data_IF_289867517226
#
_entry.id   IF_289867517226
#
_cell.length_a   1.000
_cell.length_b   1.000
_cell.length_c   1.000
_cell.angle_alpha   90.00
_cell.angle_beta   90.00
_cell.angle_gamma   90.00
#
_symmetry.space_group_name_H-M   'P 1'
#
loop_
_entity.id
_entity.type
_entity.pdbx_description
1 polymer ?
2 non-polymer ?
3 non-polymer ?
4 non-polymer ?
5 water ?
#
# COMPACT_ATOMS: atom_id res chain seq x y z
N UNK A 3 1.83 24.54 3.28
CA UNK A 3 0.77 23.78 2.62
C UNK A 3 0.68 22.38 3.22
N UNK A 4 1.79 21.69 3.41
CA UNK A 4 1.69 20.24 3.78
C UNK A 4 1.54 20.08 5.31
N UNK A 5 0.74 19.13 5.76
CA UNK A 5 0.77 18.77 7.15
C UNK A 5 0.60 17.26 7.25
N UNK A 6 1.32 16.61 8.16
CA UNK A 6 1.08 15.15 8.31
C UNK A 6 -0.25 14.83 9.04
N UNK A 7 -0.92 15.84 9.63
CA UNK A 7 -2.16 15.62 10.33
C UNK A 7 -3.44 16.09 9.57
N UNK A 8 -3.25 16.39 8.28
CA UNK A 8 -4.40 16.67 7.39
C UNK A 8 -4.25 15.85 6.11
N UNK A 9 -5.33 15.77 5.32
CA UNK A 9 -5.21 15.17 4.02
C UNK A 9 -4.68 16.21 3.03
N UNK A 10 -3.72 15.81 2.21
CA UNK A 10 -2.99 16.74 1.35
C UNK A 10 -3.32 16.43 -0.07
N UNK A 11 -3.58 17.47 -0.91
CA UNK A 11 -3.85 17.16 -2.29
C UNK A 11 -2.58 16.71 -3.11
N UNK A 12 -2.76 16.28 -4.33
CA UNK A 12 -1.64 15.68 -5.02
C UNK A 12 -0.53 16.71 -5.23
N UNK A 13 -0.89 17.94 -5.57
CA UNK A 13 0.19 18.93 -5.76
C UNK A 13 1.10 19.03 -4.53
N UNK A 14 0.45 18.94 -3.38
CA UNK A 14 1.07 19.14 -2.06
C UNK A 14 1.89 17.87 -1.77
N UNK A 15 1.30 16.70 -2.01
CA UNK A 15 2.11 15.47 -1.76
C UNK A 15 3.29 15.35 -2.70
N UNK A 16 3.09 15.77 -3.95
CA UNK A 16 4.19 15.69 -4.91
C UNK A 16 5.34 16.61 -4.43
N UNK A 17 4.98 17.84 -4.05
CA UNK A 17 5.98 18.82 -3.57
C UNK A 17 6.67 18.27 -2.31
N UNK A 18 5.89 17.59 -1.45
CA UNK A 18 6.42 16.97 -0.24
C UNK A 18 7.43 15.89 -0.59
N UNK A 19 7.16 15.03 -1.61
CA UNK A 19 8.15 14.01 -1.96
C UNK A 19 9.49 14.66 -2.31
N UNK A 20 9.43 15.81 -2.99
CA UNK A 20 10.70 16.47 -3.37
C UNK A 20 11.41 17.06 -2.13
N UNK A 21 10.66 17.75 -1.29
CA UNK A 21 11.18 18.45 -0.14
C UNK A 21 11.69 17.50 0.93
N UNK A 22 10.96 16.41 1.14
CA UNK A 22 11.41 15.46 2.17
C UNK A 22 12.70 14.79 1.75
N UNK A 23 12.86 14.56 0.43
CA UNK A 23 14.04 13.94 -0.08
C UNK A 23 15.21 14.99 0.11
N UNK A 24 14.96 16.22 -0.29
CA UNK A 24 15.99 17.29 -0.16
C UNK A 24 16.45 17.53 1.27
N UNK A 25 15.51 17.45 2.21
CA UNK A 25 15.80 17.72 3.62
C UNK A 25 16.54 16.51 4.26
N UNK A 26 16.48 15.32 3.66
CA UNK A 26 17.04 14.09 4.29
C UNK A 26 17.82 13.27 3.33
N UNK A 27 18.82 13.87 2.68
CA UNK A 27 19.54 13.20 1.62
C UNK A 27 20.32 11.95 2.06
N UNK A 28 20.63 11.83 3.34
CA UNK A 28 21.32 10.64 3.77
C UNK A 28 20.40 9.46 4.04
N UNK A 29 19.07 9.69 4.01
CA UNK A 29 18.11 8.58 4.33
C UNK A 29 17.11 8.37 3.18
N UNK A 30 16.95 9.38 2.30
CA UNK A 30 15.90 9.29 1.29
C UNK A 30 16.39 9.68 -0.10
N UNK A 31 16.02 8.82 -1.04
CA UNK A 31 16.13 9.26 -2.44
C UNK A 31 14.83 9.05 -3.18
N UNK A 32 14.65 9.76 -4.28
CA UNK A 32 13.36 9.77 -4.97
C UNK A 32 13.58 9.37 -6.42
N UNK A 33 12.71 8.53 -6.93
CA UNK A 33 12.71 8.26 -8.40
C UNK A 33 11.24 8.29 -8.87
N UNK A 34 11.02 8.27 -10.20
CA UNK A 34 9.65 8.00 -10.79
C UNK A 34 9.70 6.63 -11.47
N UNK A 35 8.71 5.77 -11.22
CA UNK A 35 8.75 4.46 -11.75
C UNK A 35 7.89 4.33 -13.02
N UNK A 36 7.31 5.43 -13.43
CA UNK A 36 6.41 5.40 -14.62
C UNK A 36 5.51 6.62 -14.57
N UNK A 37 4.56 6.66 -15.49
CA UNK A 37 3.61 7.75 -15.49
C UNK A 37 2.22 7.13 -15.54
N UNK A 38 1.29 7.89 -15.06
CA UNK A 38 -0.08 7.42 -15.00
C UNK A 38 -0.78 7.60 -16.36
N UNK A 39 -2.01 7.09 -16.45
CA UNK A 39 -2.82 7.38 -17.64
C UNK A 39 -2.73 8.84 -18.11
N UNK A 40 -2.93 9.80 -17.18
CA UNK A 40 -2.96 11.23 -17.50
C UNK A 40 -1.58 11.83 -17.61
N UNK A 41 -0.55 11.03 -17.32
CA UNK A 41 0.85 11.46 -17.55
C UNK A 41 1.55 12.01 -16.31
N UNK A 42 0.91 11.84 -15.14
CA UNK A 42 1.55 12.26 -13.88
C UNK A 42 2.69 11.28 -13.47
N UNK A 43 3.81 11.80 -12.95
CA UNK A 43 4.91 10.93 -12.50
C UNK A 43 4.56 10.12 -11.27
N UNK A 44 4.82 8.82 -11.29
CA UNK A 44 4.49 7.96 -10.12
C UNK A 44 5.75 7.91 -9.25
N UNK A 45 5.83 8.72 -8.19
CA UNK A 45 7.05 8.79 -7.42
C UNK A 45 7.19 7.67 -6.39
N UNK A 46 8.44 7.31 -6.14
CA UNK A 46 8.74 6.29 -5.21
C UNK A 46 9.86 6.79 -4.34
N UNK A 47 9.75 6.62 -3.00
CA UNK A 47 10.84 7.12 -2.11
C UNK A 47 11.60 5.89 -1.63
N UNK A 48 12.93 5.90 -1.67
CA UNK A 48 13.68 4.77 -1.09
C UNK A 48 14.22 5.32 0.24
N UNK A 49 13.80 4.71 1.35
CA UNK A 49 14.08 5.23 2.69
C UNK A 49 15.03 4.22 3.36
N UNK A 50 16.20 4.71 3.78
CA UNK A 50 17.20 3.79 4.41
C UNK A 50 18.57 4.43 4.27
N UNK A 51 19.48 4.15 5.22
CA UNK A 51 20.90 4.54 5.09
C UNK A 51 21.61 3.60 4.09
N UNK A 52 22.35 4.18 3.13
CA UNK A 52 23.08 3.28 2.20
C UNK A 52 23.93 2.21 2.85
N UNK A 53 24.03 1.07 2.19
CA UNK A 53 24.87 -0.01 2.67
C UNK A 53 24.91 -1.12 1.63
N UNK A 54 25.75 -2.13 1.83
CA UNK A 54 25.91 -3.18 0.84
C UNK A 54 24.82 -4.26 0.90
N UNK A 55 24.29 -4.62 -0.25
CA UNK A 55 23.49 -5.81 -0.32
C UNK A 55 22.34 -5.77 0.65
N UNK A 56 21.67 -4.65 0.76
CA UNK A 56 20.58 -4.55 1.75
C UNK A 56 19.29 -5.17 1.17
N UNK A 57 18.62 -5.99 1.97
CA UNK A 57 17.24 -6.39 1.65
C UNK A 57 16.31 -5.24 1.73
N UNK A 58 15.10 -5.38 1.18
CA UNK A 58 14.19 -4.26 1.10
C UNK A 58 12.76 -4.73 1.44
N UNK A 59 11.96 -3.76 1.90
CA UNK A 59 10.53 -3.97 2.10
C UNK A 59 9.85 -2.92 1.22
N UNK A 60 8.80 -3.33 0.48
CA UNK A 60 8.15 -2.45 -0.42
C UNK A 60 6.79 -2.15 0.14
N UNK A 61 6.45 -0.87 0.27
CA UNK A 61 5.09 -0.51 0.76
C UNK A 61 4.41 0.50 -0.17
N UNK A 62 3.14 0.26 -0.55
CA UNK A 62 2.43 1.25 -1.33
C UNK A 62 1.15 1.66 -0.65
N UNK A 63 0.70 2.84 -1.00
CA UNK A 63 -0.58 3.38 -0.52
C UNK A 63 -1.32 3.98 -1.68
N UNK A 64 -2.58 4.30 -1.45
CA UNK A 64 -3.26 5.03 -2.56
C UNK A 64 -3.61 4.23 -3.81
N UNK A 65 -3.75 2.91 -3.70
CA UNK A 65 -4.31 2.20 -4.87
C UNK A 65 -5.68 2.75 -5.20
N UNK A 66 -6.47 2.98 -4.16
CA UNK A 66 -7.86 3.36 -4.37
C UNK A 66 -8.10 4.76 -3.98
N UNK A 67 -8.72 5.53 -4.91
CA UNK A 67 -8.63 6.99 -4.81
C UNK A 67 -9.27 7.57 -3.56
N UNK A 68 -10.44 7.02 -3.18
CA UNK A 68 -11.12 7.53 -2.01
C UNK A 68 -10.58 7.15 -0.64
N UNK A 69 -9.59 6.24 -0.58
CA UNK A 69 -9.13 5.73 0.71
C UNK A 69 -8.02 6.66 1.25
N UNK A 70 -8.41 7.88 1.58
CA UNK A 70 -7.44 8.97 1.89
C UNK A 70 -6.54 8.68 3.08
N UNK A 71 -7.00 7.85 4.00
CA UNK A 71 -6.16 7.55 5.18
C UNK A 71 -4.96 6.69 4.73
N UNK A 72 -5.07 5.91 3.63
CA UNK A 72 -3.94 5.12 3.09
C UNK A 72 -2.84 6.13 2.70
N UNK A 73 -3.20 7.14 1.90
CA UNK A 73 -2.16 8.07 1.40
C UNK A 73 -1.49 8.78 2.60
N UNK A 74 -2.29 9.13 3.61
CA UNK A 74 -1.78 9.80 4.79
C UNK A 74 -0.84 8.88 5.57
N UNK A 75 -1.10 7.58 5.54
CA UNK A 75 -0.25 6.67 6.31
C UNK A 75 1.13 6.56 5.68
N UNK A 76 1.22 6.50 4.34
CA UNK A 76 2.60 6.41 3.78
C UNK A 76 3.40 7.64 4.09
N UNK A 77 2.75 8.79 4.06
CA UNK A 77 3.44 9.99 4.49
C UNK A 77 3.90 9.88 5.98
N UNK A 78 3.01 9.40 6.87
CA UNK A 78 3.31 9.29 8.31
C UNK A 78 4.50 8.32 8.50
N UNK A 79 4.59 7.29 7.68
CA UNK A 79 5.69 6.32 7.85
C UNK A 79 7.04 7.05 7.62
N UNK A 80 7.07 7.87 6.55
CA UNK A 80 8.28 8.61 6.24
C UNK A 80 8.57 9.67 7.33
N UNK A 81 7.53 10.37 7.79
CA UNK A 81 7.63 11.27 8.92
C UNK A 81 8.35 10.58 10.13
N UNK A 82 7.89 9.38 10.47
CA UNK A 82 8.47 8.61 11.62
C UNK A 82 9.89 8.24 11.36
N UNK A 83 10.18 7.75 10.15
CA UNK A 83 11.55 7.36 9.82
C UNK A 83 12.50 8.53 10.02
N UNK A 84 12.17 9.70 9.52
CA UNK A 84 13.17 10.78 9.57
C UNK A 84 13.19 11.37 10.97
N UNK A 85 12.05 11.37 11.63
CA UNK A 85 12.04 11.98 12.97
C UNK A 85 12.77 11.15 14.01
N UNK A 86 12.63 9.84 13.93
CA UNK A 86 13.11 8.98 15.02
C UNK A 86 14.44 8.26 14.74
N UNK A 87 14.94 8.39 13.50
CA UNK A 87 16.21 7.75 13.17
C UNK A 87 17.27 8.33 14.11
N UNK A 88 18.05 7.44 14.72
CA UNK A 88 19.10 7.96 15.64
C UNK A 88 18.62 7.90 17.08
N UNK A 89 17.32 8.10 17.32
CA UNK A 89 16.77 8.09 18.71
C UNK A 89 16.10 6.81 19.18
N UNK A 90 15.53 6.11 18.24
CA UNK A 90 14.76 4.99 18.64
C UNK A 90 15.51 3.80 18.06
N UNK A 91 15.96 2.94 18.95
CA UNK A 91 16.78 1.77 18.53
C UNK A 91 16.24 0.92 17.36
N UNK A 92 14.94 0.68 17.30
CA UNK A 92 14.41 -0.26 16.31
C UNK A 92 14.36 0.36 14.92
N UNK A 93 13.80 1.55 14.86
CA UNK A 93 13.65 2.24 13.56
C UNK A 93 15.06 2.53 13.03
N UNK A 94 16.02 2.81 13.94
CA UNK A 94 17.38 3.10 13.45
C UNK A 94 17.98 1.82 12.90
N UNK A 95 17.83 0.69 13.63
CA UNK A 95 18.30 -0.59 13.11
C UNK A 95 17.65 -0.95 11.78
N UNK A 96 16.32 -0.78 11.72
CA UNK A 96 15.60 -1.04 10.45
C UNK A 96 16.21 -0.27 9.27
N UNK A 97 16.42 1.04 9.44
CA UNK A 97 16.90 1.87 8.31
C UNK A 97 18.38 1.63 7.98
N UNK A 98 19.17 1.21 8.97
CA UNK A 98 20.58 0.89 8.72
C UNK A 98 20.76 -0.43 7.96
N UNK A 99 19.85 -1.41 8.20
CA UNK A 99 19.99 -2.75 7.62
C UNK A 99 19.10 -3.11 6.45
N UNK A 100 17.96 -2.41 6.33
CA UNK A 100 17.10 -2.62 5.16
C UNK A 100 16.72 -1.30 4.50
N UNK A 101 16.27 -1.36 3.26
CA UNK A 101 15.70 -0.17 2.66
C UNK A 101 14.18 -0.38 2.57
N UNK A 102 13.44 0.71 2.70
CA UNK A 102 12.00 0.72 2.47
C UNK A 102 11.69 1.51 1.24
N UNK A 103 11.03 0.87 0.27
CA UNK A 103 10.49 1.61 -0.89
C UNK A 103 9.07 1.99 -0.51
N UNK A 104 8.78 3.27 -0.50
CA UNK A 104 7.51 3.78 -0.10
C UNK A 104 6.92 4.47 -1.30
N UNK A 105 5.83 3.91 -1.79
CA UNK A 105 5.13 4.54 -2.95
C UNK A 105 3.86 5.25 -2.42
N UNK A 106 3.94 6.57 -2.16
CA UNK A 106 2.89 7.22 -1.39
C UNK A 106 1.56 7.26 -2.09
N UNK A 107 1.59 7.36 -3.41
CA UNK A 107 0.24 7.31 -4.10
C UNK A 107 0.38 6.58 -5.42
N UNK A 108 -0.23 5.39 -5.60
CA UNK A 108 -0.17 4.75 -6.90
C UNK A 108 -1.14 5.38 -7.90
N UNK A 109 -2.40 5.52 -7.49
CA UNK A 109 -3.45 5.96 -8.44
C UNK A 109 -3.62 7.47 -8.31
N UNK A 110 -2.63 8.22 -8.84
CA UNK A 110 -2.66 9.64 -8.64
C UNK A 110 -3.79 10.27 -9.42
N UNK A 111 -4.14 9.66 -10.56
CA UNK A 111 -5.22 10.31 -11.39
C UNK A 111 -6.55 10.25 -10.67
N UNK A 112 -6.83 9.10 -10.07
CA UNK A 112 -8.07 8.95 -9.26
C UNK A 112 -8.01 9.89 -8.05
N UNK A 113 -6.84 10.01 -7.43
CA UNK A 113 -6.73 10.83 -6.20
C UNK A 113 -7.07 12.30 -6.55
N UNK A 114 -6.48 12.81 -7.62
CA UNK A 114 -6.84 14.18 -8.06
C UNK A 114 -8.37 14.34 -8.27
N UNK A 115 -8.93 13.35 -8.92
CA UNK A 115 -10.38 13.34 -9.19
C UNK A 115 -11.19 13.40 -7.87
N UNK A 116 -10.71 12.72 -6.82
CA UNK A 116 -11.47 12.76 -5.60
C UNK A 116 -11.42 14.13 -4.94
N UNK A 117 -10.42 14.91 -5.31
CA UNK A 117 -10.31 16.28 -4.79
C UNK A 117 -11.06 17.29 -5.67
N UNK A 118 -11.20 17.00 -6.93
CA UNK A 118 -11.78 18.01 -7.84
C UNK A 118 -13.24 17.80 -8.19
N UNK A 119 -13.65 16.53 -8.26
CA UNK A 119 -14.98 16.13 -8.85
C UNK A 119 -15.84 15.17 -8.00
N UNK A 120 -15.23 14.12 -7.45
CA UNK A 120 -16.05 13.07 -6.81
C UNK A 120 -15.23 12.38 -5.71
N UNK A 121 -15.54 12.74 -4.45
CA UNK A 121 -14.81 12.25 -3.26
C UNK A 121 -14.86 10.73 -3.15
N UNK A 122 -15.86 10.11 -3.77
CA UNK A 122 -16.08 8.69 -3.58
C UNK A 122 -15.57 7.82 -4.78
N UNK A 123 -14.72 8.38 -5.66
CA UNK A 123 -14.18 7.62 -6.75
C UNK A 123 -13.21 6.58 -6.21
N UNK A 124 -13.16 5.38 -6.81
CA UNK A 124 -12.24 4.31 -6.38
C UNK A 124 -11.13 3.97 -7.43
N UNK A 125 -11.56 3.84 -8.71
CA UNK A 125 -10.73 3.29 -9.78
C UNK A 125 -9.72 4.25 -10.35
N UNK A 126 -9.00 3.77 -11.32
CA UNK A 126 -8.13 4.69 -12.13
C UNK A 126 -9.05 5.59 -12.96
N UNK A 127 -8.44 6.41 -13.80
CA UNK A 127 -9.25 7.36 -14.66
C UNK A 127 -8.99 7.11 -16.14
N UNK A 128 -8.55 5.91 -16.47
CA UNK A 128 -8.40 5.52 -17.90
C UNK A 128 -9.72 5.19 -18.60
N UNK A 129 -9.71 5.20 -19.93
CA UNK A 129 -10.91 4.95 -20.70
C UNK A 129 -11.04 3.47 -20.98
N UNK A 130 -12.25 3.06 -21.42
CA UNK A 130 -12.56 1.69 -21.74
C UNK A 130 -13.25 1.62 -23.11
N UNK A 131 -12.86 0.60 -23.91
CA UNK A 131 -13.41 0.42 -25.25
C UNK A 131 -14.92 0.20 -25.17
N UNK A 132 -15.72 0.87 -26.00
CA UNK A 132 -17.11 0.44 -26.17
C UNK A 132 -18.09 1.07 -25.21
N UNK A 133 -17.59 1.94 -24.34
CA UNK A 133 -18.40 2.57 -23.36
C UNK A 133 -17.84 3.94 -22.99
N UNK A 134 -18.61 4.79 -22.31
CA UNK A 134 -18.07 6.01 -21.76
C UNK A 134 -17.66 5.83 -20.30
N UNK A 135 -17.96 4.67 -19.71
CA UNK A 135 -17.58 4.47 -18.28
C UNK A 135 -16.05 4.50 -18.13
N UNK A 136 -15.57 5.10 -17.04
CA UNK A 136 -14.14 5.34 -16.82
C UNK A 136 -13.59 4.43 -15.75
N UNK A 137 -12.37 3.94 -16.01
CA UNK A 137 -11.51 3.39 -14.93
C UNK A 137 -11.51 1.90 -14.72
N UNK A 138 -10.42 1.42 -14.13
CA UNK A 138 -10.21 0.01 -13.80
C UNK A 138 -9.87 -0.05 -12.34
N UNK A 139 -10.27 -1.14 -11.68
CA UNK A 139 -9.83 -1.34 -10.27
C UNK A 139 -8.41 -1.86 -10.26
N UNK A 140 -7.46 -1.05 -9.78
CA UNK A 140 -6.05 -1.49 -9.88
C UNK A 140 -5.83 -2.73 -9.04
N UNK A 141 -6.64 -2.90 -7.97
CA UNK A 141 -6.45 -4.11 -7.19
C UNK A 141 -7.21 -5.31 -7.71
N UNK A 142 -7.68 -5.21 -8.95
CA UNK A 142 -8.16 -6.41 -9.65
C UNK A 142 -7.42 -6.53 -10.98
N UNK A 143 -6.34 -5.75 -11.15
CA UNK A 143 -5.63 -5.64 -12.50
C UNK A 143 -4.30 -6.38 -12.53
N UNK A 144 -3.98 -7.06 -11.44
CA UNK A 144 -2.71 -7.82 -11.44
C UNK A 144 -2.86 -9.23 -11.96
N UNK A 145 -1.75 -9.81 -12.43
CA UNK A 145 -1.83 -11.16 -13.00
C UNK A 145 -1.78 -12.28 -11.95
N UNK A 146 -2.89 -12.41 -11.23
CA UNK A 146 -3.09 -13.36 -10.11
C UNK A 146 -4.53 -13.87 -10.11
N UNK A 147 -4.75 -15.04 -10.71
CA UNK A 147 -6.10 -15.49 -11.00
C UNK A 147 -6.91 -14.41 -11.71
N UNK A 148 -6.27 -13.68 -12.62
CA UNK A 148 -6.85 -12.42 -13.14
C UNK A 148 -8.28 -12.61 -13.72
N UNK A 149 -9.18 -11.75 -13.22
CA UNK A 149 -10.58 -11.62 -13.60
C UNK A 149 -11.45 -12.80 -13.37
N UNK A 150 -11.16 -13.59 -12.35
CA UNK A 150 -11.98 -14.80 -12.15
C UNK A 150 -12.94 -14.87 -11.01
N UNK A 151 -12.70 -14.18 -9.93
CA UNK A 151 -13.65 -14.29 -8.87
C UNK A 151 -13.54 -13.00 -8.11
N UNK A 152 -14.66 -12.40 -7.74
CA UNK A 152 -14.60 -11.23 -6.91
C UNK A 152 -14.11 -10.04 -7.72
N UNK A 153 -14.16 -10.15 -9.06
CA UNK A 153 -13.81 -9.01 -9.97
C UNK A 153 -14.91 -8.98 -10.96
N UNK A 154 -15.25 -7.79 -11.47
CA UNK A 154 -16.27 -7.67 -12.49
C UNK A 154 -15.68 -7.51 -13.90
N UNK A 155 -16.36 -8.09 -14.87
CA UNK A 155 -15.98 -7.90 -16.27
C UNK A 155 -16.66 -6.64 -16.90
N UNK A 156 -17.52 -5.95 -16.13
CA UNK A 156 -18.18 -4.76 -16.65
C UNK A 156 -17.33 -3.53 -16.32
N UNK A 157 -16.86 -2.78 -17.35
CA UNK A 157 -16.08 -1.53 -17.16
C UNK A 157 -16.82 -0.47 -16.37
N UNK A 158 -18.15 -0.55 -16.32
CA UNK A 158 -18.89 0.41 -15.51
C UNK A 158 -18.99 0.06 -14.00
N UNK A 159 -18.38 -1.03 -13.59
CA UNK A 159 -18.43 -1.54 -12.21
C UNK A 159 -17.21 -1.16 -11.39
N UNK A 160 -17.39 -1.10 -10.08
CA UNK A 160 -16.33 -0.53 -9.23
C UNK A 160 -15.15 -1.52 -9.06
N UNK A 161 -15.38 -2.81 -9.35
CA UNK A 161 -14.29 -3.78 -9.27
C UNK A 161 -13.87 -4.30 -10.63
N UNK A 162 -14.09 -3.50 -11.66
CA UNK A 162 -13.69 -3.92 -13.01
C UNK A 162 -12.21 -4.31 -13.09
N UNK A 163 -11.96 -5.47 -13.68
CA UNK A 163 -10.60 -6.05 -13.74
C UNK A 163 -9.71 -5.42 -14.82
N UNK A 164 -10.31 -4.64 -15.71
CA UNK A 164 -9.60 -4.02 -16.83
C UNK A 164 -9.64 -4.91 -18.06
N UNK A 165 -9.01 -4.42 -19.13
CA UNK A 165 -9.02 -5.17 -20.41
C UNK A 165 -8.10 -6.38 -20.43
N UNK A 166 -7.04 -6.36 -19.60
CA UNK A 166 -6.10 -7.46 -19.50
C UNK A 166 -5.33 -7.26 -18.20
N UNK A 167 -4.67 -8.26 -17.66
CA UNK A 167 -3.85 -7.99 -16.47
C UNK A 167 -2.77 -7.00 -16.91
N UNK A 168 -2.49 -6.06 -16.01
CA UNK A 168 -1.50 -4.98 -16.26
C UNK A 168 -1.84 -4.07 -17.40
N UNK A 169 -3.13 -3.98 -17.75
CA UNK A 169 -3.56 -3.02 -18.76
C UNK A 169 -3.37 -1.58 -18.33
N UNK A 170 -3.38 -1.28 -17.02
CA UNK A 170 -3.23 0.10 -16.54
C UNK A 170 -1.78 0.45 -16.46
N UNK A 171 -1.45 1.63 -16.93
CA UNK A 171 -0.09 2.13 -16.81
C UNK A 171 0.49 2.01 -15.40
N UNK A 172 -0.34 2.29 -14.41
CA UNK A 172 0.12 2.33 -12.99
C UNK A 172 0.44 0.95 -12.45
N UNK A 173 -0.40 -0.05 -12.76
CA UNK A 173 -0.10 -1.39 -12.27
C UNK A 173 1.03 -2.00 -13.06
N UNK A 174 1.15 -1.69 -14.35
CA UNK A 174 2.31 -2.16 -15.09
C UNK A 174 3.60 -1.54 -14.49
N UNK A 175 3.57 -0.25 -14.11
CA UNK A 175 4.77 0.41 -13.54
C UNK A 175 5.14 -0.29 -12.24
N UNK A 176 4.14 -0.57 -11.39
CA UNK A 176 4.46 -1.21 -10.10
C UNK A 176 5.00 -2.64 -10.28
N UNK A 177 4.35 -3.47 -11.14
CA UNK A 177 4.75 -4.81 -11.40
C UNK A 177 6.15 -4.85 -12.00
N UNK A 178 6.40 -3.94 -12.92
CA UNK A 178 7.78 -3.87 -13.54
C UNK A 178 8.80 -3.51 -12.43
N UNK A 179 8.49 -2.55 -11.57
CA UNK A 179 9.47 -2.22 -10.53
C UNK A 179 9.78 -3.45 -9.65
N UNK A 180 8.72 -4.13 -9.22
CA UNK A 180 8.95 -5.27 -8.34
C UNK A 180 9.69 -6.40 -9.06
N UNK A 181 9.34 -6.68 -10.33
CA UNK A 181 10.07 -7.74 -11.02
C UNK A 181 11.53 -7.35 -11.16
N UNK A 182 11.78 -6.10 -11.41
CA UNK A 182 13.19 -5.58 -11.59
C UNK A 182 14.02 -5.60 -10.29
N UNK A 183 13.37 -5.82 -9.15
CA UNK A 183 14.04 -5.74 -7.86
C UNK A 183 13.72 -6.92 -7.01
N UNK A 184 13.27 -7.99 -7.63
CA UNK A 184 12.77 -9.13 -6.90
C UNK A 184 13.82 -9.75 -5.97
N UNK A 185 15.08 -9.78 -6.41
CA UNK A 185 16.11 -10.38 -5.56
C UNK A 185 16.40 -9.64 -4.25
N UNK A 186 16.01 -8.37 -4.14
CA UNK A 186 16.18 -7.62 -2.88
C UNK A 186 14.90 -7.47 -2.04
N UNK A 187 13.77 -7.47 -2.71
CA UNK A 187 12.51 -7.22 -1.97
C UNK A 187 12.04 -8.45 -1.24
N UNK A 188 11.97 -8.38 0.11
CA UNK A 188 11.68 -9.53 0.91
C UNK A 188 10.22 -9.51 1.47
N UNK A 189 9.61 -8.35 1.44
CA UNK A 189 8.23 -8.25 1.90
C UNK A 189 7.50 -7.18 1.10
N UNK A 190 6.19 -7.33 0.95
CA UNK A 190 5.34 -6.42 0.19
C UNK A 190 4.15 -6.07 1.09
N UNK A 191 3.92 -4.77 1.29
CA UNK A 191 2.86 -4.22 2.18
C UNK A 191 2.03 -3.25 1.41
N UNK A 192 0.72 -3.46 1.36
CA UNK A 192 -0.13 -2.55 0.55
C UNK A 192 -1.30 -2.03 1.40
N UNK A 193 -1.42 -0.71 1.45
CA UNK A 193 -2.25 -0.08 2.51
C UNK A 193 -3.54 0.47 1.87
N UNK A 194 -4.67 0.11 2.50
CA UNK A 194 -6.02 0.41 2.01
C UNK A 194 -6.84 0.89 3.20
N UNK A 195 -8.08 1.33 2.93
CA UNK A 195 -9.10 1.39 4.01
C UNK A 195 -10.40 0.88 3.41
N UNK A 196 -11.47 0.68 4.18
CA UNK A 196 -11.46 0.57 5.65
C UNK A 196 -11.91 -0.85 6.03
N UNK A 197 -11.97 -1.06 7.35
CA UNK A 197 -12.60 -2.24 8.01
C UNK A 197 -11.67 -2.94 9.00
N UNK A 198 -10.44 -2.44 9.16
CA UNK A 198 -9.54 -2.90 10.26
C UNK A 198 -9.14 -4.39 10.13
N UNK A 199 -8.36 -4.68 9.09
CA UNK A 199 -7.93 -6.06 8.88
C UNK A 199 -6.46 -6.11 8.44
N UNK A 200 -5.80 -7.22 8.75
CA UNK A 200 -4.46 -7.54 8.14
C UNK A 200 -4.70 -8.82 7.36
N UNK A 201 -4.65 -8.72 6.03
CA UNK A 201 -4.88 -9.92 5.16
C UNK A 201 -3.58 -10.45 4.54
N UNK A 202 -3.49 -11.75 4.33
CA UNK A 202 -2.41 -12.26 3.49
C UNK A 202 -2.99 -13.24 2.47
N UNK A 203 -2.15 -13.77 1.59
CA UNK A 203 -2.75 -14.57 0.46
C UNK A 203 -3.41 -15.85 0.99
N UNK A 204 -4.43 -16.39 0.29
CA UNK A 204 -4.80 -15.87 -1.02
C UNK A 204 -6.18 -15.28 -1.04
N UNK A 205 -6.41 -14.37 -2.01
CA UNK A 205 -7.74 -13.86 -2.28
C UNK A 205 -8.31 -14.35 -3.64
N UNK A 206 -7.44 -14.77 -4.54
CA UNK A 206 -7.99 -15.15 -5.84
C UNK A 206 -8.56 -16.52 -5.86
N UNK A 207 -8.31 -17.34 -4.85
CA UNK A 207 -9.01 -18.69 -4.83
C UNK A 207 -8.97 -19.03 -3.34
N UNK A 208 -9.83 -19.96 -2.95
CA UNK A 208 -9.74 -20.47 -1.58
C UNK A 208 -8.60 -21.47 -1.52
N UNK A 209 -7.41 -20.95 -1.24
CA UNK A 209 -6.22 -21.79 -1.10
C UNK A 209 -5.26 -21.03 -0.19
N UNK A 210 -4.30 -21.75 0.35
CA UNK A 210 -3.46 -21.18 1.38
C UNK A 210 -2.06 -21.26 0.94
N UNK A 211 -1.25 -20.32 1.39
CA UNK A 211 0.12 -20.28 0.94
C UNK A 211 0.95 -21.31 1.70
N UNK A 212 2.10 -21.68 1.14
CA UNK A 212 3.00 -22.68 1.69
C UNK A 212 3.38 -22.38 3.16
N UNK A 213 3.60 -21.10 3.44
CA UNK A 213 3.97 -20.63 4.78
C UNK A 213 2.79 -20.05 5.57
N UNK A 214 1.60 -20.61 5.34
CA UNK A 214 0.39 -20.21 6.05
C UNK A 214 0.55 -20.04 7.58
N UNK A 215 1.11 -21.07 8.23
CA UNK A 215 1.25 -20.96 9.68
C UNK A 215 2.08 -19.75 10.06
N UNK A 216 3.17 -19.51 9.33
CA UNK A 216 4.06 -18.39 9.67
C UNK A 216 3.31 -17.08 9.47
N UNK A 217 2.65 -16.92 8.32
CA UNK A 217 1.87 -15.69 8.07
C UNK A 217 0.76 -15.50 9.08
N UNK A 218 0.06 -16.58 9.40
CA UNK A 218 -1.02 -16.47 10.37
C UNK A 218 -0.53 -15.97 11.71
N UNK A 219 0.58 -16.57 12.15
CA UNK A 219 1.11 -16.17 13.44
C UNK A 219 1.63 -14.71 13.45
N UNK A 220 2.26 -14.32 12.35
CA UNK A 220 2.78 -13.00 12.25
C UNK A 220 1.62 -11.96 12.22
N UNK A 221 0.57 -12.22 11.43
CA UNK A 221 -0.54 -11.29 11.36
C UNK A 221 -1.20 -11.24 12.73
N UNK A 222 -1.41 -12.39 13.38
CA UNK A 222 -2.01 -12.38 14.78
C UNK A 222 -1.24 -11.48 15.74
N UNK A 223 0.08 -11.61 15.74
CA UNK A 223 0.93 -10.82 16.64
C UNK A 223 0.94 -9.36 16.22
N UNK A 224 0.81 -9.08 14.91
CA UNK A 224 0.86 -7.65 14.53
C UNK A 224 -0.49 -6.98 14.90
N UNK A 225 -1.58 -7.72 14.81
CA UNK A 225 -2.83 -7.15 15.30
C UNK A 225 -2.85 -6.96 16.80
N UNK A 226 -2.19 -7.86 17.52
CA UNK A 226 -2.11 -7.72 19.00
C UNK A 226 -1.27 -6.49 19.33
N UNK A 227 -0.20 -6.34 18.58
CA UNK A 227 0.65 -5.12 18.76
C UNK A 227 -0.08 -3.80 18.44
N UNK A 228 -0.85 -3.80 17.35
CA UNK A 228 -1.64 -2.61 16.96
C UNK A 228 -2.61 -2.20 18.10
N UNK A 229 -3.21 -3.18 18.69
CA UNK A 229 -4.24 -2.94 19.71
C UNK A 229 -3.65 -2.38 21.04
N UNK A 230 -2.37 -2.53 21.25
CA UNK A 230 -1.76 -2.08 22.52
C UNK A 230 -2.00 -0.59 22.74
N UNK A 231 -2.05 0.16 21.64
CA UNK A 231 -1.97 1.59 21.74
C UNK A 231 -3.36 2.22 22.18
N UNK A 232 -4.43 1.93 21.41
CA UNK A 232 -5.75 2.52 21.58
C UNK A 232 -6.87 1.48 21.72
N UNK A 233 -6.51 0.21 21.69
CA UNK A 233 -7.50 -0.91 21.77
C UNK A 233 -8.23 -1.17 20.48
N UNK A 234 -7.75 -0.58 19.38
CA UNK A 234 -8.40 -0.77 18.10
C UNK A 234 -8.31 -2.26 17.73
N UNK A 235 -9.48 -2.82 17.37
CA UNK A 235 -9.60 -4.25 17.03
C UNK A 235 -9.55 -4.53 15.53
N UNK A 236 -8.52 -5.29 15.15
CA UNK A 236 -8.40 -5.77 13.77
C UNK A 236 -8.71 -7.27 13.65
N UNK A 237 -9.20 -7.72 12.50
CA UNK A 237 -9.21 -9.18 12.22
C UNK A 237 -8.06 -9.45 11.26
N UNK A 238 -7.79 -10.73 11.02
CA UNK A 238 -6.68 -11.10 10.15
C UNK A 238 -6.93 -12.47 9.57
N UNK A 239 -6.20 -12.73 8.50
CA UNK A 239 -6.26 -14.06 7.92
C UNK A 239 -6.07 -13.99 6.42
N UNK A 240 -6.25 -15.14 5.75
CA UNK A 240 -6.15 -15.17 4.29
C UNK A 240 -7.31 -14.38 3.69
N UNK A 241 -7.01 -13.65 2.63
CA UNK A 241 -8.01 -12.75 2.09
C UNK A 241 -9.34 -13.35 1.74
N UNK A 242 -9.35 -14.51 1.11
CA UNK A 242 -10.60 -15.00 0.54
C UNK A 242 -11.68 -15.26 1.64
N UNK A 243 -11.25 -15.73 2.81
CA UNK A 243 -12.16 -16.05 3.90
C UNK A 243 -12.20 -14.97 4.98
N UNK A 244 -11.28 -14.01 4.96
CA UNK A 244 -11.26 -13.00 5.98
C UNK A 244 -12.03 -11.75 5.55
N UNK A 245 -12.01 -11.47 4.26
CA UNK A 245 -12.78 -10.32 3.73
C UNK A 245 -13.73 -10.81 2.60
N UNK A 246 -13.17 -11.32 1.52
CA UNK A 246 -13.99 -11.91 0.39
C UNK A 246 -13.05 -12.36 -0.68
N UNK A 247 -13.50 -13.30 -1.52
CA UNK A 247 -12.66 -13.48 -2.74
C UNK A 247 -12.47 -12.22 -3.62
N UNK A 248 -11.28 -12.07 -4.19
CA UNK A 248 -11.00 -10.89 -5.01
C UNK A 248 -9.77 -11.22 -5.81
N UNK A 249 -9.96 -11.55 -7.07
CA UNK A 249 -8.84 -11.94 -7.90
C UNK A 249 -8.14 -10.70 -8.40
N UNK A 250 -6.89 -10.88 -8.83
CA UNK A 250 -6.12 -9.82 -9.50
C UNK A 250 -5.48 -8.85 -8.55
N UNK A 251 -5.28 -9.31 -7.31
CA UNK A 251 -4.70 -8.38 -6.28
C UNK A 251 -3.16 -8.31 -6.34
N UNK A 252 -2.59 -7.18 -5.94
CA UNK A 252 -1.11 -7.07 -6.02
C UNK A 252 -0.50 -7.92 -4.90
N UNK A 253 -1.18 -8.07 -3.74
CA UNK A 253 -0.58 -8.94 -2.69
C UNK A 253 -0.37 -10.39 -3.10
N UNK A 254 -1.38 -10.97 -3.76
CA UNK A 254 -1.30 -12.32 -4.23
C UNK A 254 -0.26 -12.45 -5.34
N UNK A 255 -0.27 -11.48 -6.26
CA UNK A 255 0.69 -11.43 -7.35
C UNK A 255 2.12 -11.38 -6.82
N UNK A 256 2.37 -10.50 -5.85
CA UNK A 256 3.70 -10.36 -5.25
C UNK A 256 4.11 -11.68 -4.54
N UNK A 257 3.17 -12.33 -3.89
CA UNK A 257 3.48 -13.59 -3.20
C UNK A 257 3.84 -14.67 -4.22
N UNK A 258 3.06 -14.76 -5.29
CA UNK A 258 3.36 -15.68 -6.40
C UNK A 258 4.69 -15.43 -7.14
N UNK A 259 5.23 -14.22 -7.04
CA UNK A 259 6.60 -13.92 -7.52
C UNK A 259 7.70 -14.50 -6.59
N UNK A 260 7.34 -14.92 -5.38
CA UNK A 260 8.25 -15.44 -4.36
C UNK A 260 8.48 -14.53 -3.14
N UNK A 261 7.77 -13.38 -3.08
CA UNK A 261 7.86 -12.51 -1.88
C UNK A 261 7.01 -13.11 -0.79
N UNK A 262 7.69 -13.68 0.22
CA UNK A 262 7.05 -14.62 1.14
C UNK A 262 6.18 -13.89 2.18
N UNK A 263 6.46 -12.63 2.41
CA UNK A 263 5.70 -11.85 3.42
C UNK A 263 4.96 -10.84 2.59
N UNK A 264 3.66 -11.04 2.45
CA UNK A 264 2.86 -10.17 1.61
C UNK A 264 1.60 -9.90 2.38
N UNK A 265 1.32 -8.61 2.63
CA UNK A 265 0.15 -8.28 3.49
C UNK A 265 -0.61 -7.07 2.92
N UNK A 266 -1.94 -7.19 3.01
CA UNK A 266 -2.81 -6.03 2.74
C UNK A 266 -3.36 -5.53 4.06
N UNK A 267 -3.28 -4.22 4.30
CA UNK A 267 -3.84 -3.63 5.52
C UNK A 267 -5.12 -2.87 5.13
N UNK A 268 -6.23 -3.04 5.88
CA UNK A 268 -7.38 -2.23 5.71
C UNK A 268 -7.43 -1.42 7.03
N UNK A 269 -7.17 -0.12 6.94
CA UNK A 269 -7.07 0.70 8.19
C UNK A 269 -8.48 1.08 8.70
N UNK A 270 -8.51 2.08 9.58
CA UNK A 270 -9.77 2.49 10.23
C UNK A 270 -10.71 3.12 9.20
N UNK A 271 -12.03 3.18 9.48
CA UNK A 271 -12.64 2.63 10.68
C UNK A 271 -13.45 1.37 10.35
N UNK A 272 -14.53 1.07 11.09
CA UNK A 272 -15.34 -0.11 10.70
C UNK A 272 -16.67 0.31 10.06
N UNK A 273 -16.78 1.58 9.66
CA UNK A 273 -17.90 2.01 8.86
C UNK A 273 -18.68 3.20 9.34
N UNK A 274 -18.36 3.71 10.53
CA UNK A 274 -19.06 4.91 11.02
C UNK A 274 -18.79 6.05 10.06
N UNK A 275 -17.50 6.30 9.78
CA UNK A 275 -17.12 7.22 8.71
C UNK A 275 -16.71 6.59 7.40
N UNK A 276 -16.19 5.34 7.44
CA UNK A 276 -15.84 4.63 6.23
C UNK A 276 -14.67 5.34 5.56
N UNK A 277 -14.81 5.68 4.29
CA UNK A 277 -13.74 6.32 3.52
C UNK A 277 -13.54 7.79 3.88
N UNK A 278 -14.56 8.45 4.44
CA UNK A 278 -14.44 9.85 4.84
C UNK A 278 -14.03 9.94 6.30
N UNK A 279 -12.97 9.20 6.66
CA UNK A 279 -12.46 9.22 8.05
C UNK A 279 -11.96 10.65 8.34
N UNK A 280 -12.41 11.26 9.43
CA UNK A 280 -12.03 12.67 9.67
C UNK A 280 -10.55 12.82 9.92
N UNK A 281 -10.06 14.00 9.57
CA UNK A 281 -8.71 14.35 9.80
C UNK A 281 -8.31 14.21 11.25
N UNK A 282 -9.25 14.42 12.17
CA UNK A 282 -8.91 14.29 13.58
C UNK A 282 -8.51 12.89 14.01
N UNK A 283 -8.79 11.87 13.17
CA UNK A 283 -8.33 10.47 13.40
C UNK A 283 -7.02 10.11 12.70
N UNK A 284 -6.39 11.04 11.93
CA UNK A 284 -5.17 10.69 11.19
C UNK A 284 -4.06 10.26 12.15
N UNK A 285 -3.81 11.05 13.18
CA UNK A 285 -2.69 10.78 14.07
C UNK A 285 -2.84 9.43 14.78
N UNK A 286 -4.00 9.17 15.38
CA UNK A 286 -4.15 7.91 16.18
C UNK A 286 -4.09 6.73 15.19
N UNK A 287 -4.73 6.87 14.02
CA UNK A 287 -4.75 5.72 13.09
C UNK A 287 -3.33 5.43 12.67
N UNK A 288 -2.58 6.49 12.34
CA UNK A 288 -1.19 6.26 11.82
C UNK A 288 -0.29 5.74 12.92
N UNK A 289 -0.40 6.25 14.13
CA UNK A 289 0.46 5.76 15.21
C UNK A 289 0.22 4.28 15.52
N UNK A 290 -1.04 3.87 15.59
CA UNK A 290 -1.23 2.48 15.91
C UNK A 290 -0.77 1.61 14.75
N UNK A 291 -0.96 2.08 13.53
CA UNK A 291 -0.62 1.26 12.36
C UNK A 291 0.91 1.14 12.30
N UNK A 292 1.63 2.21 12.73
CA UNK A 292 3.09 2.14 12.81
C UNK A 292 3.58 0.95 13.69
N UNK A 293 2.82 0.62 14.73
CA UNK A 293 3.26 -0.46 15.58
C UNK A 293 3.15 -1.80 14.84
N UNK A 294 2.07 -2.01 14.08
CA UNK A 294 1.98 -3.25 13.31
C UNK A 294 3.04 -3.30 12.20
N UNK A 295 3.24 -2.17 11.50
CA UNK A 295 4.27 -2.18 10.42
C UNK A 295 5.66 -2.42 10.94
N UNK A 296 6.02 -1.81 12.07
CA UNK A 296 7.34 -2.05 12.70
C UNK A 296 7.42 -3.50 13.21
N UNK A 297 6.30 -4.09 13.61
CA UNK A 297 6.35 -5.47 14.08
C UNK A 297 6.70 -6.41 12.95
N UNK A 298 6.03 -6.16 11.82
CA UNK A 298 6.29 -6.97 10.65
C UNK A 298 7.72 -6.74 10.18
N UNK A 299 8.18 -5.49 10.21
CA UNK A 299 9.54 -5.15 9.74
C UNK A 299 10.58 -5.88 10.58
N UNK A 300 10.40 -5.81 11.89
CA UNK A 300 11.31 -6.53 12.81
C UNK A 300 11.34 -8.03 12.55
N UNK A 301 10.16 -8.62 12.38
CA UNK A 301 10.11 -10.02 12.06
C UNK A 301 10.92 -10.33 10.78
N UNK A 302 10.65 -9.58 9.71
CA UNK A 302 11.35 -9.84 8.42
C UNK A 302 12.85 -9.75 8.68
N UNK A 303 13.28 -8.72 9.43
CA UNK A 303 14.73 -8.53 9.65
C UNK A 303 15.35 -9.68 10.39
N UNK A 304 14.57 -10.25 11.33
CA UNK A 304 15.04 -11.32 12.19
C UNK A 304 14.95 -12.70 11.59
N UNK A 305 14.34 -12.84 10.43
CA UNK A 305 14.16 -14.16 9.82
C UNK A 305 14.63 -14.20 8.38
N UNK A 306 15.75 -13.54 8.11
CA UNK A 306 16.31 -13.44 6.75
C UNK A 306 16.94 -14.77 6.33
X LIG B 1 4.92 8.57 16.50
X LIG C 1 -8.61 -0.25 -1.23
X LIG D 1 -9.13 -4.44 -2.92
X LIG D 1 -10.09 -4.67 -2.10
X LIG D 1 -11.30 -4.91 -2.48
X LIG D 1 -9.71 -4.73 -0.64
X LIG D 1 -9.02 -3.43 -0.25
X LIG D 1 -10.22 -1.87 -0.54
X LIG D 1 -8.73 -5.89 -0.40
X LIG D 1 -9.31 -7.30 -0.66
X LIG D 1 -8.43 -8.42 -0.03
X LIG D 1 -6.94 -8.39 -0.48
X LIG D 1 -7.02 -8.17 -1.98
X LIG D 1 -5.96 -8.85 -2.65
X LIG E 1 -10.91 -1.33 1.73
X LIG F 1 -14.10 -1.92 1.95
X LIG F 1 -15.10 -1.45 0.62
X LIG F 1 -12.75 -0.82 2.03
X LIG F 1 -15.10 -1.73 3.64
X LIG F 1 -13.48 -3.71 1.57
#
# INVERSE_FOLDING_TARGET
TTGHSYEKYNNWETIEAWTKQVTSENPDLISRTAIGTTFLGNNIYLLKVGKPGPNKPAIFMDCGFHAREWISHAFCQWFVREAVLTYGYESHMTEFLNKLDFYVLPVLNIDGYIYTWTKNRMWRKTRSTNAGTTCIGTDPNRNFDAGWCTTGASTDPCDETYCGSAAESEKETKALADFIRNNLSSIKAYLTIHSYSQMILYPYSYDYKLPENNAELNNLAKAAVKELATLYGTKYTYGPGATTIYPAAGGSDDWAYDQGIKYSFTFELRDKGRYGFILPESQIQATCEETMLAIKYVTNYVLGHL
ZN ZN
ZN ZN
DDK OAB CAK OAC CAL CAF SED CAJ CAI CAH CAG CAE NAA
ZN ZN
CAC AS O1 O2 C1 C2
#
